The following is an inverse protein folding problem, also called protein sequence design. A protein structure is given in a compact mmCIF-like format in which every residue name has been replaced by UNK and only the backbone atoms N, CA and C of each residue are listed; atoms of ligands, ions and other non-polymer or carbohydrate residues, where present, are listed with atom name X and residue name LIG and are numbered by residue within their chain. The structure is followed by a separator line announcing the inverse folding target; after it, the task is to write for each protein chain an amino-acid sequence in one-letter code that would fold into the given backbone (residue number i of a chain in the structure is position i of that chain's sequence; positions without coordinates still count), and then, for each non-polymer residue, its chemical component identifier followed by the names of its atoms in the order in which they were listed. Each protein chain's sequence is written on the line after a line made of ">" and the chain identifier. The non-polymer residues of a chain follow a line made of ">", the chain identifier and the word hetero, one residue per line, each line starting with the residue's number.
data_IF_919858545056
#
_entry.id   IF_919858545056
#
_cell.length_a   1.000
_cell.length_b   1.000
_cell.length_c   1.000
_cell.angle_alpha   90.00
_cell.angle_beta   90.00
_cell.angle_gamma   90.00
#
_symmetry.space_group_name_H-M   'P 1'
#
loop_
_entity.id
_entity.type
_entity.pdbx_description
1 polymer ?
#
# COMPACT_ATOMS: atom_id res chain seq x y z
N UNK A 1 -6.34 41.47 -4.36
CA UNK A 1 -5.63 40.08 -4.50
C UNK A 1 -5.44 39.26 -3.24
N UNK A 2 -6.10 38.38 -2.89
CA UNK A 2 -6.00 37.82 -1.64
C UNK A 2 -5.94 36.10 -1.64
N UNK A 3 -5.14 35.38 -3.25
CA UNK A 3 -5.29 34.19 -3.12
C UNK A 3 -4.03 33.78 -2.85
N UNK A 4 -3.11 34.52 -1.92
CA UNK A 4 -1.86 33.43 -1.55
C UNK A 4 -2.06 32.88 0.05
N UNK A 5 -2.88 33.16 1.18
CA UNK A 5 -2.83 32.72 1.90
C UNK A 5 -3.45 31.45 1.91
N UNK A 6 -4.22 30.67 1.17
CA UNK A 6 -4.86 29.42 1.00
C UNK A 6 -4.07 28.82 0.35
N UNK A 7 -2.99 28.28 -0.14
CA UNK A 7 -1.88 27.91 -0.82
C UNK A 7 -1.14 27.59 0.31
N UNK A 8 -0.41 28.32 1.29
CA UNK A 8 0.38 28.00 2.08
C UNK A 8 0.05 26.75 3.29
N UNK A 9 -1.45 27.07 3.69
CA UNK A 9 -1.89 26.30 4.54
C UNK A 9 -1.81 24.86 4.40
N UNK A 10 -2.34 24.57 2.86
CA UNK A 10 -2.31 23.43 2.31
C UNK A 10 -1.17 22.60 1.44
N UNK A 11 0.37 23.29 1.81
CA UNK A 11 1.70 23.02 1.88
C UNK A 11 2.08 22.92 2.97
N UNK A 12 2.06 23.32 4.11
CA UNK A 12 2.05 22.92 5.79
C UNK A 12 1.75 21.76 5.99
N UNK A 13 0.43 21.13 5.66
CA UNK A 13 -0.52 20.10 5.92
C UNK A 13 0.61 19.00 5.82
N UNK A 14 0.61 19.08 4.08
CA UNK A 14 1.50 18.49 3.21
C UNK A 14 2.93 17.80 3.77
N UNK A 15 3.59 19.12 4.33
CA UNK A 15 4.61 18.86 4.57
C UNK A 15 5.18 18.36 6.06
N UNK A 16 3.97 18.61 7.42
CA UNK A 16 3.95 17.71 8.18
C UNK A 16 3.65 16.16 7.50
N UNK A 17 2.78 15.66 7.44
CA UNK A 17 2.50 14.64 6.92
C UNK A 17 3.90 13.61 6.27
N UNK A 18 4.99 14.35 5.43
CA UNK A 18 5.99 14.15 4.90
C UNK A 18 7.23 13.90 6.25
N UNK A 19 7.25 14.67 7.26
CA UNK A 19 7.73 14.83 8.32
C UNK A 19 7.75 13.46 9.24
N UNK A 20 6.64 12.96 8.94
CA UNK A 20 6.01 11.83 10.45
C UNK A 20 6.97 10.54 10.11
N UNK A 21 7.03 10.28 8.81
CA UNK A 21 8.29 8.91 8.55
C UNK A 21 9.19 8.44 9.35
N UNK A 22 10.34 9.39 9.49
CA UNK A 22 11.57 9.18 10.27
C UNK A 22 11.53 8.79 11.83
N UNK A 23 10.62 9.25 12.60
CA UNK A 23 10.66 8.70 13.75
C UNK A 23 9.33 7.49 14.54
N UNK A 24 8.95 6.77 13.43
CA UNK A 24 7.72 5.94 14.05
C UNK A 24 8.93 4.50 13.98
N UNK A 25 8.88 4.18 15.08
CA UNK A 25 9.91 2.72 15.35
C UNK A 25 9.06 1.89 14.88
N UNK A 26 9.56 0.58 14.56
CA UNK A 26 8.70 -0.28 14.37
C UNK A 26 8.27 -1.24 15.84
N UNK A 27 7.09 -2.10 15.51
CA UNK A 27 7.11 -2.67 16.73
C UNK A 27 7.77 -3.92 17.46
N UNK A 28 8.37 -4.05 16.65
CA UNK A 28 10.19 -5.10 17.25
C UNK A 28 11.25 -3.99 17.92
N UNK A 29 11.31 -3.06 17.22
CA UNK A 29 12.54 -2.01 17.68
C UNK A 29 12.41 -1.28 18.89
N UNK A 30 10.94 -1.17 19.06
CA UNK A 30 10.03 -0.75 20.52
C UNK A 30 10.22 -2.09 21.66
N UNK A 31 10.06 -3.22 20.91
CA UNK A 31 10.62 -4.04 22.30
C UNK A 31 11.84 -4.39 22.72
N UNK A 32 12.74 -4.36 21.45
CA UNK A 32 14.19 -4.15 21.64
C UNK A 32 14.46 -3.15 23.17
N UNK A 33 14.26 -1.88 22.39
CA UNK A 33 13.88 -0.84 23.28
C UNK A 33 13.43 -1.23 24.92
N UNK A 34 12.84 -1.75 24.72
CA UNK A 34 12.07 -2.04 26.31
C UNK A 34 12.66 -3.17 27.39
N UNK A 35 13.23 -4.15 26.47
CA UNK A 35 13.67 -5.06 26.33
C UNK A 35 15.59 -4.53 27.40
N UNK A 36 15.83 -3.74 26.08
CA UNK A 36 17.61 -3.12 26.41
C UNK A 36 17.28 -1.80 27.74
N UNK A 37 16.30 -1.41 28.20
CA UNK A 37 15.65 -0.68 28.96
C UNK A 37 15.69 -1.46 30.31
N UNK A 38 14.98 -2.56 30.00
CA UNK A 38 14.71 -3.50 31.72
C UNK A 38 15.77 -3.70 31.92
N UNK A 39 16.85 -3.97 30.86
CA UNK A 39 18.08 -4.98 31.82
C UNK A 39 18.98 -3.71 31.91
N UNK A 40 19.48 -2.73 31.47
CA UNK A 40 19.77 -1.19 32.03
C UNK A 40 19.83 -1.23 33.54
N UNK A 41 17.82 -1.19 33.84
CA UNK A 41 17.42 -0.92 34.70
C UNK A 41 17.84 -2.06 36.11
N UNK A 42 17.95 -3.32 35.61
CA UNK A 42 18.51 -4.25 36.39
C UNK A 42 19.43 -4.39 36.47
N UNK A 43 20.52 -4.02 35.79
CA UNK A 43 21.99 -3.92 36.16
C UNK A 43 22.27 -2.63 36.88
N UNK A 44 21.26 -1.43 37.14
CA UNK A 44 21.70 0.06 37.32
C UNK A 44 22.60 0.86 36.74
N UNK A 45 22.59 0.30 35.63
CA UNK A 45 23.12 1.39 34.47
C UNK A 45 21.99 2.20 33.96
N UNK A 46 22.23 3.34 33.56
CA UNK A 46 21.57 3.94 32.49
C UNK A 46 21.52 3.30 30.45
N UNK A 47 20.57 3.50 30.50
CA UNK A 47 20.56 3.46 28.76
C UNK A 47 21.27 4.68 28.24
N UNK A 48 22.67 4.67 27.22
CA UNK A 48 22.46 5.83 26.45
C UNK A 48 23.30 4.94 25.27
N UNK A 49 22.41 5.61 25.07
CA UNK A 49 21.78 5.17 22.54
C UNK A 49 21.03 4.34 22.59
N UNK A 50 21.47 3.52 21.44
CA UNK A 50 20.60 2.70 20.78
C UNK A 50 21.22 1.32 21.39
N UNK A 51 20.07 0.34 22.36
CA UNK A 51 20.82 -0.84 22.61
C UNK A 51 20.45 -2.19 21.71
N UNK A 52 21.15 -3.46 22.02
CA UNK A 52 21.47 -4.11 20.53
C UNK A 52 19.95 -4.98 20.57
N UNK A 53 19.04 -5.37 21.73
CA UNK A 53 18.06 -5.03 21.25
C UNK A 53 17.35 -4.63 20.07
N UNK A 54 17.36 -3.40 20.55
CA UNK A 54 16.67 -2.48 19.86
C UNK A 54 17.34 -2.79 18.19
N UNK A 55 18.77 -2.46 17.94
CA UNK A 55 18.61 -2.86 16.65
C UNK A 55 18.50 -3.89 15.82
N UNK A 56 18.43 -5.22 16.50
CA UNK A 56 18.15 -6.26 16.18
C UNK A 56 16.22 -6.25 16.29
N UNK A 57 15.46 -5.63 16.99
CA UNK A 57 14.07 -5.52 16.30
C UNK A 57 13.75 -4.33 15.39
N UNK A 58 14.98 -3.31 15.21
CA UNK A 58 15.02 -2.24 13.50
C UNK A 58 15.12 -3.11 12.52
N UNK A 59 16.34 -4.70 12.28
CA UNK A 59 16.62 -5.13 11.31
C UNK A 59 15.34 -5.75 11.15
N UNK A 60 14.73 -6.48 11.96
CA UNK A 60 13.57 -7.71 11.37
C UNK A 60 12.37 -6.75 11.40
N UNK A 61 11.90 -5.00 11.50
CA UNK A 61 10.97 -4.29 11.15
C UNK A 61 11.63 -4.13 10.07
N UNK A 62 12.26 -3.60 9.21
CA UNK A 62 13.07 -4.00 7.56
C UNK A 62 12.79 -5.19 7.40
N UNK A 63 13.13 -6.23 7.56
CA UNK A 63 12.53 -7.11 6.69
C UNK A 63 11.30 -7.43 6.63
N UNK A 64 10.43 -8.05 7.19
CA UNK A 64 9.01 -7.81 7.40
C UNK A 64 8.04 -6.45 6.46
N UNK A 65 9.19 -5.19 6.77
CA UNK A 65 8.52 -4.42 5.84
C UNK A 65 8.39 -4.19 4.67
N UNK A 66 9.80 -5.17 4.05
CA UNK A 66 10.15 -5.15 2.94
C UNK A 66 9.29 -6.62 2.18
N UNK A 67 9.20 -7.36 2.88
CA UNK A 67 8.32 -8.55 2.73
C UNK A 67 6.60 -8.25 2.88
N UNK A 68 6.33 -7.43 3.35
CA UNK A 68 4.99 -7.00 3.04
C UNK A 68 4.98 -5.86 1.81
N UNK A 69 6.11 -5.14 1.30
CA UNK A 69 5.83 -4.19 -0.14
C UNK A 69 5.71 -4.88 -1.09
N UNK A 70 6.60 -6.25 -1.07
CA UNK A 70 6.82 -7.64 -2.25
C UNK A 70 5.27 -8.29 -2.18
N UNK A 71 4.85 -8.48 -1.40
CA UNK A 71 3.61 -9.36 -1.08
C UNK A 71 2.21 -8.48 -1.67
N UNK A 72 2.25 -7.01 -1.37
CA UNK A 72 1.46 -5.65 -2.29
C UNK A 72 1.99 -5.51 -3.52
N UNK A 73 3.14 -5.89 -3.84
CA UNK A 73 3.32 -5.78 -5.64
C UNK A 73 2.81 -6.75 -6.09
N UNK A 74 2.99 -8.03 -5.49
CA UNK A 74 2.38 -9.10 -6.26
C UNK A 74 0.79 -9.39 -5.93
N UNK A 75 0.26 -9.10 -4.74
CA UNK A 75 -1.18 -8.01 -5.11
C UNK A 75 -2.00 -7.48 -6.16
N UNK A 76 -1.08 -5.94 -6.62
CA UNK A 76 -1.39 -5.46 -7.48
C UNK A 76 -1.40 -6.04 -8.54
N UNK A 77 -0.35 -6.77 -8.79
CA UNK A 77 0.52 -7.66 -9.86
C UNK A 77 -1.00 -8.64 -10.64
N UNK A 78 -1.69 -9.12 -9.58
CA UNK A 78 -2.57 -9.89 -9.95
C UNK A 78 -3.92 -9.17 -9.94
N UNK A 79 -4.00 -8.40 -9.18
CA UNK A 79 -5.52 -7.58 -9.26
C UNK A 79 -5.54 -6.61 -10.94
N UNK A 80 -4.67 -6.30 -11.41
CA UNK A 80 -4.06 -6.30 -12.64
C UNK A 80 -4.43 -7.20 -13.78
N UNK A 81 -3.66 -7.73 -13.40
CA UNK A 81 -4.38 -9.31 -14.63
C UNK A 81 -5.95 -9.96 -14.29
N UNK A 82 -6.10 -9.96 -13.14
CA UNK A 82 -7.62 -10.01 -13.18
C UNK A 82 -8.66 -9.13 -13.75
N UNK A 83 -8.17 -7.47 -13.93
CA UNK A 83 -8.80 -6.35 -14.64
C UNK A 83 -8.98 -6.49 -16.03
N UNK A 84 -7.71 -7.21 -16.63
CA UNK A 84 -7.88 -7.28 -18.19
C UNK A 84 -8.34 -8.70 -18.36
N UNK A 85 -8.40 -9.57 -18.02
CA UNK A 85 -9.07 -10.72 -18.37
C UNK A 85 -10.93 -10.16 -18.13
N UNK A 86 -11.40 -9.32 -16.72
CA UNK A 86 -12.76 -9.06 -16.76
C UNK A 86 -12.73 -7.94 -18.11
N UNK A 87 -11.68 -7.31 -18.46
CA UNK A 87 -12.01 -6.04 -19.46
C UNK A 87 -12.11 -7.31 -21.07
N UNK A 88 -11.00 -8.58 -21.27
CA UNK A 88 -11.03 -9.14 -22.25
C UNK A 88 -12.69 -9.83 -22.49
N UNK A 89 -12.81 -10.34 -21.26
CA UNK A 89 -14.55 -10.84 -21.45
C UNK A 89 -15.71 -10.07 -21.74
N UNK A 90 -15.44 -8.78 -21.04
CA UNK A 90 -16.75 -8.15 -21.27
C UNK A 90 -16.79 -7.40 -23.40
N UNK A 91 -15.36 -7.82 -23.24
CA UNK A 91 -15.57 -6.86 -24.68
C UNK A 91 -15.94 -8.58 -25.89
N UNK A 92 -15.68 -9.53 -25.37
CA UNK A 92 -16.17 -10.88 -25.73
C UNK A 92 -17.56 -11.06 -26.12
N UNK A 93 -18.08 -10.81 -24.63
CA UNK A 93 -19.73 -10.79 -24.46
C UNK A 93 -20.40 -9.60 -25.25
N UNK A 94 -19.62 -8.27 -25.44
CA UNK A 94 -20.09 -7.05 -26.00
C UNK A 94 -20.15 -7.90 -28.18
N UNK A 95 -19.25 -8.61 -28.53
CA UNK A 95 -19.07 -8.95 -29.78
C UNK A 95 -20.18 -10.40 -29.76
N UNK A 96 -20.89 -11.01 -28.99
CA UNK A 96 -21.44 -12.55 -28.79
C UNK A 96 -23.01 -11.82 -28.98
N UNK A 97 -23.00 -10.47 -28.01
CA UNK A 97 -24.46 -9.54 -28.38
C UNK A 97 -25.09 -9.31 -29.68
N UNK A 98 -23.44 -8.26 -30.19
CA UNK A 98 -23.70 -7.05 -31.53
C UNK A 98 -24.05 -9.09 -32.86
N UNK A 99 -23.24 -9.86 -32.34
CA UNK A 99 -23.72 -11.07 -33.74
C UNK A 99 -25.35 -11.73 -33.21
N UNK A 100 -25.58 -11.79 -32.00
CA UNK A 100 -26.55 -12.13 -31.91
C UNK A 100 -27.68 -11.38 -32.64
N UNK A 101 -27.46 -10.09 -32.24
CA UNK A 101 -28.39 -8.89 -32.82
C UNK A 101 -28.24 -9.11 -34.16
N UNK A 102 -27.12 -8.58 -35.00
CA UNK A 102 -27.84 -8.89 -36.25
C UNK A 102 -28.03 -10.44 -36.97
N UNK A 103 -27.62 -11.25 -36.49
CA UNK A 103 -28.55 -12.37 -36.67
C UNK A 103 -30.00 -12.76 -36.54
N UNK A 104 -30.84 -11.86 -35.39
CA UNK A 104 -31.94 -11.94 -35.57
C UNK A 104 -32.98 -10.84 -36.52
N UNK A 105 -31.73 -9.71 -36.66
CA UNK A 105 -32.00 -8.84 -37.77
C UNK A 105 -32.28 -9.32 -39.56
N UNK A 106 -31.47 -9.96 -39.52
CA UNK A 106 -31.56 -10.99 -40.04
C UNK A 106 -32.28 -11.54 -40.95
N UNK A 107 -32.75 -12.44 -39.97
CA UNK A 107 -34.34 -13.50 -39.76
C UNK A 107 -35.21 -12.73 -40.30
N UNK A 108 -35.32 -11.65 -39.03
CA UNK A 108 -36.87 -10.91 -38.87
C UNK A 108 -36.97 -10.38 -40.80
N UNK A 109 -35.41 -10.18 -41.48
CA UNK A 109 -35.76 -9.49 -43.00
C UNK A 109 -35.86 -10.13 -43.97
N UNK A 110 -35.98 -11.61 -43.70
CA UNK A 110 -35.54 -12.67 -44.72
C UNK A 110 -37.72 -13.32 -44.50
N UNK A 111 -38.22 -13.27 -43.27
CA UNK A 111 -39.04 -14.11 -42.58
C UNK A 111 -41.07 -12.97 -43.07
N UNK A 112 -40.17 -12.01 -43.53
CA UNK A 112 -41.43 -10.50 -43.90
C UNK A 112 -40.93 -10.17 -45.77
#
# INVERSE_FOLDING_TARGET
>A
MPQTLRAMSGVLLALVCLTGVAGCDGPNEKAGREADRAEAEAAGHNVTGEGPNERLGEAQDRVEKADARANEAAADALEKQGDQLRTQADLSADRLDEQARSLREATTKTVR
#
